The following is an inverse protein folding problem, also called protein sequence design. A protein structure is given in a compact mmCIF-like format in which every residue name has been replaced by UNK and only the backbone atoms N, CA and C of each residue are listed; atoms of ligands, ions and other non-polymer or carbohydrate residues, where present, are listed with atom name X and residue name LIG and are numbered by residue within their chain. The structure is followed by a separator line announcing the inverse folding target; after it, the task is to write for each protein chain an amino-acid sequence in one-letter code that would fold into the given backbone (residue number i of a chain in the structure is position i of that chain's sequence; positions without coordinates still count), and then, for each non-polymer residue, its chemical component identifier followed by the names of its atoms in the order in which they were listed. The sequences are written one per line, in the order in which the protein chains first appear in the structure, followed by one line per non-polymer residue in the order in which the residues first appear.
data_IF_900431420158
#
_entry.id   IF_900431420158
#
_cell.length_a   1.000
_cell.length_b   1.000
_cell.length_c   1.000
_cell.angle_alpha   90.00
_cell.angle_beta   90.00
_cell.angle_gamma   90.00
#
_symmetry.space_group_name_H-M   'P 1'
#
loop_
_entity.id
_entity.type
_entity.pdbx_description
1 polymer ?
#
# COMPACT_ATOMS: atom_id res chain seq x y z
N UNK A 1 2.25 -23.20 -4.46
CA UNK A 1 3.05 -22.18 -4.82
C UNK A 1 2.39 -20.50 -5.54
N UNK A 2 1.29 -20.87 -6.36
CA UNK A 2 0.65 -19.65 -6.70
C UNK A 2 -0.38 -19.04 -6.05
N UNK A 3 -0.74 -19.98 -5.21
CA UNK A 3 -1.84 -19.26 -3.86
C UNK A 3 -1.43 -18.69 -3.03
N UNK A 4 -0.09 -19.09 -2.86
CA UNK A 4 0.80 -18.07 -1.95
C UNK A 4 0.72 -16.41 -2.51
N UNK A 5 1.75 -16.29 -3.33
CA UNK A 5 1.54 -15.12 -4.03
C UNK A 5 0.47 -14.61 -4.13
N UNK A 6 -1.02 -14.87 -5.27
CA UNK A 6 -2.20 -14.42 -4.93
C UNK A 6 -2.50 -14.07 -3.19
N UNK A 7 -2.35 -14.80 -2.07
CA UNK A 7 -2.59 -14.21 -1.44
C UNK A 7 -2.40 -13.16 -0.54
N UNK A 8 -0.76 -12.88 -0.89
CA UNK A 8 0.54 -12.11 -0.47
C UNK A 8 0.31 -10.47 -1.12
N UNK A 9 -0.09 -11.01 -2.61
CA UNK A 9 -0.02 -9.89 -3.94
C UNK A 9 -1.69 -9.42 -3.34
N UNK A 10 -2.47 -10.25 -3.65
CA UNK A 10 -3.96 -9.71 -3.61
C UNK A 10 -4.33 -8.98 -2.25
N UNK A 11 -3.71 -9.58 -1.14
CA UNK A 11 -4.31 -8.54 0.15
C UNK A 11 -3.30 -7.56 0.47
N UNK A 12 -1.88 -7.48 -0.17
CA UNK A 12 -1.18 -6.31 -0.75
C UNK A 12 -2.27 -5.13 -1.47
N UNK A 13 -2.22 -5.80 -2.62
CA UNK A 13 -3.12 -4.69 -3.59
C UNK A 13 -4.36 -4.24 -2.45
N UNK A 14 -5.11 -4.62 -2.24
CA UNK A 14 -6.62 -4.25 -1.02
C UNK A 14 -5.99 -3.16 -0.63
N UNK A 15 -4.71 -3.33 0.64
CA UNK A 15 -4.43 -2.71 1.85
C UNK A 15 -3.85 -1.58 1.16
N UNK A 16 -2.66 -1.17 -0.25
CA UNK A 16 -1.95 -0.36 -0.92
C UNK A 16 -3.16 0.54 -1.34
N UNK A 17 -4.13 -0.32 -1.77
CA UNK A 17 -5.30 0.61 -2.60
C UNK A 17 -6.19 1.89 -1.35
N UNK A 18 -6.65 0.60 -0.58
CA UNK A 18 -7.46 1.18 0.58
C UNK A 18 -6.93 2.37 1.04
N UNK A 19 -5.69 2.00 2.03
CA UNK A 19 -4.81 3.05 2.46
C UNK A 19 -4.61 4.42 1.22
N UNK A 20 -4.33 3.82 0.04
CA UNK A 20 -4.03 4.87 -0.73
C UNK A 20 -5.13 6.25 -1.04
N UNK A 21 -6.07 5.39 -0.71
CA UNK A 21 -7.40 6.72 -1.29
C UNK A 21 -7.32 7.16 -0.18
N UNK A 22 -7.47 6.48 1.41
CA UNK A 22 -7.76 6.99 2.35
C UNK A 22 -7.09 7.92 3.05
N UNK A 23 -5.52 7.68 2.52
CA UNK A 23 -4.66 8.89 2.97
C UNK A 23 -3.98 9.83 2.19
N UNK A 24 -4.29 9.87 0.43
CA UNK A 24 -4.79 10.59 -0.48
C UNK A 24 -5.63 11.71 -0.42
N UNK A 25 -7.27 11.48 0.21
CA UNK A 25 -8.07 12.23 0.51
C UNK A 25 -7.90 13.09 2.12
N UNK A 26 -7.26 12.49 2.88
CA UNK A 26 -6.71 12.97 4.02
C UNK A 26 -5.81 14.07 3.92
N UNK A 27 -4.80 13.77 3.08
CA UNK A 27 -4.04 14.94 2.47
C UNK A 27 -4.34 15.71 1.47
N UNK A 28 -5.39 15.56 0.44
CA UNK A 28 -6.15 16.63 0.06
C UNK A 28 -7.10 17.57 0.68
N UNK A 29 -7.66 16.82 2.03
CA UNK A 29 -8.55 17.80 2.78
C UNK A 29 -8.24 18.66 3.56
N UNK A 30 -6.15 18.11 4.09
CA UNK A 30 -5.30 19.04 5.05
C UNK A 30 -4.55 19.47 4.68
N UNK A 31 -4.81 19.70 2.85
CA UNK A 31 -3.59 20.61 1.83
C UNK A 31 -2.66 21.49 2.69
N UNK A 32 -1.58 21.93 2.72
CA UNK A 32 -0.56 22.21 3.06
C UNK A 32 -0.79 23.01 4.62
N UNK A 33 -1.29 22.02 5.45
CA UNK A 33 -1.69 22.30 7.04
C UNK A 33 -0.60 20.70 7.26
N UNK A 34 -0.27 20.75 9.06
CA UNK A 34 0.70 20.24 9.41
C UNK A 34 0.22 18.32 9.24
N UNK A 35 -0.74 18.11 8.96
CA UNK A 35 -0.90 16.66 8.82
C UNK A 35 -0.58 16.42 7.23
N UNK A 36 -1.19 16.53 6.32
CA UNK A 36 -0.86 17.10 5.00
C UNK A 36 0.97 16.89 4.84
N UNK A 37 1.68 18.00 5.48
CA UNK A 37 2.79 18.30 5.51
C UNK A 37 3.58 16.92 5.97
N UNK A 38 3.09 16.43 7.30
CA UNK A 38 4.02 15.41 8.22
C UNK A 38 3.75 13.86 7.19
N UNK A 39 2.19 13.81 6.54
CA UNK A 39 2.29 12.59 6.14
C UNK A 39 2.86 12.67 4.81
N UNK A 40 3.12 13.71 3.79
CA UNK A 40 4.37 13.68 2.95
C UNK A 40 5.54 12.94 2.88
N UNK A 41 6.12 14.18 4.04
CA UNK A 41 7.45 13.81 4.54
C UNK A 41 7.84 12.14 4.79
N UNK A 42 6.61 11.74 6.02
CA UNK A 42 6.76 10.37 6.31
C UNK A 42 6.83 9.70 4.79
N UNK A 43 6.07 9.81 3.97
CA UNK A 43 5.90 8.92 2.85
C UNK A 43 7.02 8.99 2.38
N UNK A 44 7.41 10.10 1.67
CA UNK A 44 8.79 10.51 1.38
C UNK A 44 10.30 9.52 2.13
N UNK A 45 10.17 9.65 2.32
CA UNK A 45 11.96 8.91 3.60
C UNK A 45 11.19 7.44 3.64
N UNK A 46 10.14 6.81 3.29
CA UNK A 46 9.57 5.29 3.71
C UNK A 46 10.10 4.94 2.01
N UNK A 47 9.51 5.88 0.84
CA UNK A 47 9.20 5.67 -0.22
C UNK A 47 11.17 5.59 -0.52
N UNK A 48 12.23 6.37 0.03
CA UNK A 48 13.43 6.07 -0.14
C UNK A 48 13.75 4.85 0.45
N UNK A 49 13.41 3.71 1.25
CA UNK A 49 13.94 2.92 1.90
C UNK A 49 13.63 1.53 0.49
N UNK A 50 15.14 1.04 0.25
CA UNK A 50 14.64 -0.17 -0.45
C UNK A 50 13.51 -1.45 -0.15
N UNK A 51 12.93 -1.71 -0.56
CA UNK A 51 12.45 -3.26 -0.17
C UNK A 51 13.07 -4.37 0.55
N UNK A 52 13.96 -4.93 -0.04
CA UNK A 52 14.59 -5.49 0.75
C UNK A 52 15.79 -5.23 2.12
N UNK A 53 16.08 -4.15 2.01
CA UNK A 53 16.81 -3.70 2.99
C UNK A 53 15.58 -3.24 4.41
N UNK A 54 14.02 -2.94 3.93
CA UNK A 54 13.19 -2.60 5.49
C UNK A 54 12.57 -4.47 5.32
N UNK A 55 12.54 -4.94 4.35
CA UNK A 55 12.52 -6.42 4.44
C UNK A 55 13.73 -7.17 6.21
N UNK A 56 14.90 -6.77 5.98
CA UNK A 56 15.83 -7.19 6.60
C UNK A 56 15.66 -6.46 8.54
N UNK A 57 15.47 -5.41 8.12
CA UNK A 57 15.42 -4.42 9.22
C UNK A 57 14.13 -4.85 9.74
N UNK A 58 13.07 -5.36 9.73
CA UNK A 58 11.88 -5.82 10.21
C UNK A 58 11.91 -7.21 10.91
N UNK A 59 12.92 -8.15 10.42
CA UNK A 59 13.24 -9.19 10.23
C UNK A 59 13.70 -8.98 11.41
N UNK A 60 14.99 -8.43 11.99
CA UNK A 60 15.89 -8.23 12.69
C UNK A 60 15.29 -7.39 14.43
N UNK A 61 14.41 -7.14 14.29
CA UNK A 61 13.50 -6.12 14.99
C UNK A 61 12.69 -6.83 15.63
N UNK A 62 11.68 -7.64 14.63
CA UNK A 62 10.06 -8.02 15.17
C UNK A 62 10.84 -9.55 15.17
N UNK A 63 11.63 -10.15 14.57
CA UNK A 63 12.00 -11.45 14.99
C UNK A 63 13.08 -11.96 15.29
N UNK A 64 14.35 -11.36 15.46
CA UNK A 64 15.40 -12.06 16.31
C UNK A 64 15.16 -10.98 17.47
N UNK A 65 14.89 -9.69 17.19
CA UNK A 65 15.15 -8.99 18.85
C UNK A 65 13.76 -9.75 19.80
N UNK A 66 12.63 -8.56 19.07
CA UNK A 66 11.29 -8.78 19.92
C UNK A 66 10.86 -10.51 20.02
N UNK A 67 11.21 -11.14 19.08
CA UNK A 67 11.15 -12.38 18.95
C UNK A 67 9.06 -12.50 18.74
N UNK A 68 8.66 -11.56 18.17
CA UNK A 68 7.08 -11.54 18.32
C UNK A 68 6.53 -12.33 16.97
N UNK A 69 7.32 -12.47 15.96
CA UNK A 69 7.14 -12.92 14.43
C UNK A 69 8.11 -13.42 13.57
N UNK A 70 7.42 -14.49 12.81
CA UNK A 70 8.59 -15.01 12.66
C UNK A 70 9.42 -14.93 11.13
N UNK A 71 10.53 -15.22 11.20
CA UNK A 71 11.53 -14.61 10.27
C UNK A 71 11.26 -15.20 8.47
N UNK A 72 10.56 -16.13 8.63
CA UNK A 72 10.70 -16.52 6.92
C UNK A 72 9.26 -17.87 7.19
N UNK A 73 9.13 -18.82 5.80
CA UNK A 73 8.24 -19.72 5.42
C UNK A 73 6.50 -18.74 5.57
N UNK A 74 6.00 -19.62 5.24
CA UNK A 74 4.29 -19.43 5.34
C UNK A 74 3.67 -20.39 6.46
N UNK A 75 4.38 -21.13 7.23
CA UNK A 75 3.67 -22.03 8.70
C UNK A 75 4.97 -22.52 9.38
N UNK A 76 4.59 -22.32 10.44
CA UNK A 76 5.79 -22.67 12.16
C UNK A 76 5.30 -24.74 11.20
N UNK A 77 6.68 -25.22 11.43
CA UNK A 77 6.83 -26.47 11.38
C UNK A 77 5.55 -26.85 12.26
N UNK A 78 5.17 -27.96 11.74
CA UNK A 78 3.74 -28.91 12.55
C UNK A 78 2.52 -28.11 12.09
N UNK A 79 2.54 -27.24 12.08
CA UNK A 79 1.39 -25.95 11.75
C UNK A 79 0.50 -25.86 10.20
N UNK A 80 0.76 -26.66 9.59
CA UNK A 80 0.43 -26.57 8.29
C UNK A 80 -0.59 -27.21 8.18
N UNK A 81 -1.22 -26.07 7.59
CA UNK A 81 -2.85 -25.63 7.29
C UNK A 81 -3.38 -24.96 8.31
N UNK A 82 -2.84 -24.43 8.98
CA UNK A 82 -3.48 -23.39 10.59
C UNK A 82 -3.47 -21.98 10.06
N UNK A 83 -5.27 -21.66 9.48
CA UNK A 83 -5.23 -20.07 9.30
C UNK A 83 -4.53 -19.20 10.06
N UNK A 84 -4.49 -19.13 11.52
CA UNK A 84 -3.79 -18.45 12.17
C UNK A 84 -2.19 -18.14 12.21
N UNK A 85 -1.69 -19.30 12.13
CA UNK A 85 -0.27 -19.75 11.91
C UNK A 85 0.17 -18.80 10.50
N UNK A 86 -0.60 -19.08 9.68
CA UNK A 86 -0.27 -17.93 8.44
C UNK A 86 -0.55 -17.07 8.23
N UNK A 87 -1.27 -16.48 8.72
CA UNK A 87 -1.68 -14.95 8.95
C UNK A 87 -0.55 -14.41 9.92
N UNK A 88 -0.02 -14.52 10.79
CA UNK A 88 1.23 -14.65 11.24
C UNK A 88 2.21 -14.28 10.55
N UNK A 89 2.49 -15.16 9.78
CA UNK A 89 3.76 -15.63 8.17
C UNK A 89 3.48 -14.32 7.36
N UNK A 90 2.74 -13.83 7.38
CA UNK A 90 2.14 -13.06 6.35
C UNK A 90 2.19 -11.62 6.90
N UNK A 91 2.76 -11.21 8.45
CA UNK A 91 2.69 -9.40 8.48
C UNK A 91 3.59 -9.16 8.34
N UNK A 92 4.63 -10.07 8.08
CA UNK A 92 6.03 -8.97 8.00
C UNK A 92 6.27 -8.97 6.67
N UNK A 93 6.19 -10.23 5.69
CA UNK A 93 5.80 -9.61 4.06
C UNK A 93 4.70 -8.38 3.71
N UNK A 94 3.99 -8.94 4.07
CA UNK A 94 2.33 -7.63 3.99
C UNK A 94 2.79 -6.49 4.00
N UNK A 95 3.69 -6.27 5.30
CA UNK A 95 3.80 -4.51 5.80
C UNK A 95 4.95 -3.75 4.91
N UNK A 96 5.99 -5.14 4.72
CA UNK A 96 7.34 -4.46 3.57
C UNK A 96 6.88 -3.89 1.99
N UNK A 97 5.45 -4.83 1.73
CA UNK A 97 4.79 -4.66 0.13
C UNK A 97 3.70 -3.33 0.19
N UNK A 98 3.24 -3.35 1.52
CA UNK A 98 2.20 -2.23 1.42
C UNK A 98 3.54 -0.71 2.04
N UNK A 99 4.17 -0.96 3.12
CA UNK A 99 4.78 0.36 3.03
C UNK A 99 5.28 0.95 1.67
N UNK A 100 6.29 0.04 0.99
CA UNK A 100 7.02 0.10 -0.42
C UNK A 100 6.21 0.81 -1.60
N UNK A 101 4.85 0.76 -1.51
CA UNK A 101 4.19 0.97 -2.09
C UNK A 101 3.04 1.84 -2.26
N UNK A 102 2.81 1.98 -0.61
CA UNK A 102 1.22 2.56 -0.78
C UNK A 102 1.45 4.37 -0.99
N UNK A 103 2.19 5.19 -0.16
CA UNK A 103 2.89 6.00 -0.40
C UNK A 103 3.06 6.71 -2.11
N UNK A 104 3.54 6.34 -2.78
CA UNK A 104 3.52 6.24 -4.13
C UNK A 104 2.30 6.50 -4.60
N UNK A 105 0.99 5.35 -4.75
CA UNK A 105 -0.76 5.62 -4.78
C UNK A 105 -1.59 6.63 -3.97
N UNK A 106 -0.59 6.99 -2.87
CA UNK A 106 -1.35 7.96 -1.76
C UNK A 106 -1.27 9.30 -2.71
N UNK A 107 0.38 10.04 -2.55
CA UNK A 107 0.50 10.96 -3.72
C UNK A 107 0.01 10.86 -4.79
N UNK A 108 -0.41 10.03 -5.68
CA UNK A 108 -0.83 10.17 -6.78
C UNK A 108 -2.31 10.81 -6.92
N UNK A 109 -3.18 9.97 -5.78
CA UNK A 109 -4.90 10.20 -5.54
C UNK A 109 -4.96 11.37 -4.77
N UNK A 110 -3.90 11.98 -3.90
CA UNK A 110 -3.29 13.40 -3.59
C UNK A 110 -3.81 14.51 -4.70
N UNK A 111 -2.89 14.27 -5.28
CA UNK A 111 -2.35 15.00 -6.38
C UNK A 111 -3.76 15.25 -7.85
N UNK A 112 -4.27 14.19 -7.71
CA UNK A 112 -5.31 13.93 -8.98
C UNK A 112 -6.35 15.12 -8.00
N UNK A 113 -6.65 14.68 -6.89
CA UNK A 113 -7.85 15.27 -6.06
C UNK A 113 -7.57 16.81 -5.93
N UNK A 114 -6.21 17.10 -5.77
CA UNK A 114 -5.94 18.93 -5.85
C UNK A 114 -5.80 19.29 -6.80
N UNK A 115 -5.88 18.86 -8.64
CA UNK A 115 -6.06 19.04 -9.75
C UNK A 115 -7.64 19.33 -9.67
N UNK A 116 -8.17 18.24 -9.32
CA UNK A 116 -10.15 18.48 -9.45
C UNK A 116 -10.46 19.55 -8.83
N UNK A 117 -9.89 20.04 -7.39
CA UNK A 117 -10.28 20.68 -6.41
C UNK A 117 -9.87 22.20 -6.98
N UNK A 118 -9.28 22.57 -8.53
CA UNK A 118 -8.79 23.94 -8.78
C UNK A 118 -9.28 23.29 -9.95
N UNK A 119 -10.46 22.90 -10.74
CA UNK A 119 -11.21 22.99 -11.76
C UNK A 119 -12.56 23.98 -12.00
N UNK A 120 -12.90 24.05 -12.77
CA UNK A 120 -13.39 25.31 -12.92
C UNK A 120 -15.32 24.96 -12.46
N UNK A 121 -15.40 24.03 -12.40
CA UNK A 121 -16.69 23.05 -11.80
C UNK A 121 -16.78 23.21 -10.49
N UNK A 122 -15.38 22.94 -9.70
CA UNK A 122 -15.39 23.41 -8.29
C UNK A 122 -15.71 24.83 -8.24
N UNK A 123 -14.91 25.67 -8.77
CA UNK A 123 -15.43 27.24 -8.77
C UNK A 123 -17.06 27.48 -8.91
N UNK A 124 -17.97 26.65 -9.88
CA UNK A 124 -19.33 27.22 -10.03
C UNK A 124 -19.83 26.85 -8.76
N UNK A 125 -19.36 24.98 -8.32
CA UNK A 125 -20.32 24.23 -7.19
C UNK A 125 -19.81 25.54 -5.73
N UNK A 126 -18.81 26.06 -5.71
CA UNK A 126 -18.80 27.08 -4.70
C UNK A 126 -19.58 28.37 -4.86
N UNK A 127 -19.74 28.88 -5.84
CA UNK A 127 -20.65 30.27 -6.05
C UNK A 127 -21.36 29.05 -5.79
N UNK A 128 -22.05 28.51 -5.69
CA UNK A 128 -23.61 27.64 -5.52
C UNK A 128 -23.79 27.60 -4.18
N UNK A 129 -22.91 27.80 -3.48
CA UNK A 129 -22.32 27.93 -1.99
C UNK A 129 -22.51 26.23 -1.72
N UNK A 130 -21.73 25.40 -2.03
CA UNK A 130 -21.75 24.24 -1.50
C UNK A 130 -20.94 24.35 -0.90
N UNK A 131 -20.75 23.22 0.51
CA UNK A 131 -19.68 23.33 1.34
C UNK A 131 -18.37 22.41 0.84
N UNK A 132 -17.00 22.69 1.54
CA UNK A 132 -15.91 22.18 0.98
C UNK A 132 -16.31 20.20 1.31
N UNK A 133 -17.11 19.90 2.17
CA UNK A 133 -17.10 18.25 2.22
C UNK A 133 -17.81 17.95 1.18
N UNK A 134 -18.82 18.36 0.95
CA UNK A 134 -19.49 18.29 -0.34
C UNK A 134 -18.61 18.34 -1.91
N UNK A 135 -17.98 19.31 -1.77
CA UNK A 135 -16.85 19.67 -3.53
C UNK A 135 -16.37 18.72 -3.11
N UNK A 136 -15.05 18.39 -2.17
CA UNK A 136 -14.11 17.76 -1.98
C UNK A 136 -14.83 16.15 -2.35
N UNK A 137 -15.29 15.20 -1.32
CA UNK A 137 -16.21 13.83 -1.39
C UNK A 137 -17.39 13.43 -2.55
N UNK A 138 -18.10 14.59 -2.39
CA UNK A 138 -19.04 14.25 -3.63
C UNK A 138 -19.02 14.38 -4.82
N UNK A 139 -18.14 15.47 -5.77
CA UNK A 139 -17.51 16.22 -6.72
C UNK A 139 -16.09 15.42 -7.01
N UNK A 140 -15.25 16.09 -6.61
CA UNK A 140 -13.91 15.49 -6.74
C UNK A 140 -12.94 13.89 -6.53
N UNK A 141 -13.75 13.58 -5.80
CA UNK A 141 -13.62 12.04 -5.38
C UNK A 141 -14.05 11.40 -6.70
N UNK A 142 -15.46 11.52 -6.72
CA UNK A 142 -15.75 10.73 -8.07
C UNK A 142 -15.51 11.06 -9.10
N UNK A 143 -14.94 12.14 -9.67
CA UNK A 143 -14.36 12.59 -10.89
C UNK A 143 -13.43 11.92 -10.71
N UNK A 144 -12.49 11.53 -9.23
CA UNK A 144 -10.71 11.30 -9.61
C UNK A 144 -10.80 9.30 -9.54
N UNK A 145 -12.20 8.48 -9.43
CA UNK A 145 -12.93 7.23 -9.42
C UNK A 145 -12.16 7.03 -10.18
N UNK A 146 -12.45 7.20 -11.44
CA UNK A 146 -12.29 6.55 -13.06
C UNK A 146 -10.64 6.52 -13.22
N UNK A 147 -9.73 7.56 -12.99
CA UNK A 147 -8.65 7.47 -12.84
C UNK A 147 -7.88 6.46 -11.69
N UNK A 148 -8.64 6.55 -10.76
CA UNK A 148 -7.88 5.56 -9.84
C UNK A 148 -8.27 4.31 -10.19
N UNK A 149 -9.09 3.60 -10.73
CA UNK A 149 -9.14 2.14 -11.25
C UNK A 149 -8.76 2.42 -12.48
N UNK A 150 -8.52 2.82 -13.08
CA UNK A 150 -6.94 2.80 -14.33
C UNK A 150 -6.05 2.23 -13.63
N UNK A 151 -5.41 3.55 -12.51
CA UNK A 151 -4.28 3.30 -11.43
C UNK A 151 -4.08 1.71 -11.24
N UNK A 152 -5.36 1.41 -10.77
CA UNK A 152 -5.27 -0.26 -9.93
C UNK A 152 -5.19 -1.11 -10.92
N UNK A 153 -5.56 -0.87 -12.19
CA UNK A 153 -5.63 -1.85 -13.22
C UNK A 153 -4.00 -2.42 -13.64
N UNK A 154 -3.57 -0.90 -14.06
CA UNK A 154 -2.07 -0.91 -14.48
C UNK A 154 -0.92 -1.23 -13.31
N UNK A 155 -1.30 -1.22 -12.10
CA UNK A 155 -0.93 -1.41 -11.04
C UNK A 155 -0.49 -2.91 -10.70
N UNK A 156 -1.52 -4.09 -11.18
CA UNK A 156 -1.97 -5.10 -10.86
C UNK A 156 -0.11 -5.62 -11.07
N UNK A 157 0.35 -6.29 -12.46
CA UNK A 157 2.13 -6.40 -12.45
C UNK A 157 3.00 -5.99 -11.89
N UNK A 158 2.93 -4.96 -11.62
CA UNK A 158 4.06 -3.85 -10.50
C UNK A 158 4.07 -4.36 -9.50
N UNK A 159 2.93 -4.45 -8.48
CA UNK A 159 2.80 -5.19 -6.93
C UNK A 159 3.11 -6.73 -7.21
N UNK A 160 2.72 -7.32 -8.17
CA UNK A 160 2.95 -8.92 -8.31
C UNK A 160 4.51 -9.25 -8.35
N UNK A 161 5.00 -8.12 -9.26
CA UNK A 161 6.32 -8.16 -9.33
C UNK A 161 7.34 -7.61 -8.17
N UNK A 162 6.76 -6.74 -7.51
CA UNK A 162 7.61 -6.48 -6.22
C UNK A 162 7.26 -7.56 -5.36
N UNK A 163 6.13 -8.25 -5.05
CA UNK A 163 6.22 -9.08 -4.00
C UNK A 163 7.47 -10.39 -3.98
N UNK A 164 8.43 -10.54 -5.47
CA UNK A 164 9.07 -11.27 -5.77
C UNK A 164 10.32 -11.55 -4.42
N UNK A 165 10.75 -9.81 -4.80
CA UNK A 165 11.81 -9.69 -3.95
C UNK A 165 11.27 -10.16 -2.15
N UNK A 166 10.42 -9.79 -2.00
CA UNK A 166 9.72 -10.19 -0.15
C UNK A 166 9.97 -11.13 -0.12
N UNK A 167 9.24 -12.47 -1.16
CA UNK A 167 8.73 -13.76 -1.08
C UNK A 167 10.56 -14.30 -0.97
N UNK A 168 11.52 -13.80 -1.56
CA UNK A 168 12.58 -14.27 -1.50
C UNK A 168 13.22 -13.94 -0.42
N UNK A 169 13.35 -12.94 0.20
CA UNK A 169 14.22 -12.47 1.76
C UNK A 169 13.29 -13.68 2.65
N UNK A 170 11.78 -13.23 2.62
CA UNK A 170 11.18 -14.17 3.69
C UNK A 170 11.28 -15.73 3.52
N UNK A 171 11.60 -16.19 2.36
CA UNK A 171 11.32 -17.20 1.84
C UNK A 171 9.89 -17.63 2.23
N UNK A 172 9.20 -17.55 1.34
CA UNK A 172 7.78 -17.03 1.88
C UNK A 172 7.52 -18.38 -0.14
N UNK A 173 7.03 -19.34 0.16
CA UNK A 173 6.93 -20.12 -0.67
C UNK A 173 6.09 -19.74 -1.99
N UNK A 174 6.53 -18.55 -2.64
CA UNK A 174 5.43 -18.42 -3.75
C UNK A 174 6.41 -18.52 -4.88
N UNK A 175 5.55 -18.09 -6.14
CA UNK A 175 6.15 -17.98 -7.55
C UNK A 175 7.56 -17.06 -7.88
N UNK A 176 7.82 -16.25 -6.87
CA UNK A 176 9.37 -15.74 -6.99
C UNK A 176 10.29 -16.42 -6.88
N UNK A 177 10.12 -17.24 -5.97
CA UNK A 177 11.18 -18.29 -4.87
C UNK A 177 11.44 -19.43 -6.19
N UNK A 178 10.14 -19.33 -6.95
CA UNK A 178 10.57 -20.79 -7.91
C UNK A 178 11.27 -20.64 -8.99
N UNK A 179 11.09 -18.79 -9.68
CA UNK A 179 12.23 -18.39 -10.86
C UNK A 179 13.72 -18.15 -10.24
N UNK A 180 13.43 -18.12 -8.72
CA UNK A 180 15.30 -18.39 -8.50
C UNK A 180 15.98 -19.70 -8.12
N UNK A 181 14.69 -20.69 -8.14
CA UNK A 181 15.48 -22.00 -7.97
C UNK A 181 15.85 -22.50 -9.22
N UNK A 182 15.22 -22.41 -10.40
CA UNK A 182 15.11 -22.76 -11.76
C UNK A 182 16.38 -21.77 -12.68
#
# INVERSE_FOLDING_TARGET
RAGNTLILGGTAFALIFAGALALGVVCAWYEDRWPDRLLCRVGTIISCVPEFWLSLVLILVFSVSLRWLPSSGAYSIGSAGSVPDRLVHLILPLTVTVLGHLWYYAYLVRSKLLEEVRSDYVLLAKSKGLTRRSVLLGHCLRSTIPTYLSLMAISVPHILGGTYIVEAVFSYPGLGTLSYES
#
